data_IF_562062361210
#
_entry.id   IF_562062361210
#
_cell.length_a   1.000
_cell.length_b   1.000
_cell.length_c   1.000
_cell.angle_alpha   90.00
_cell.angle_beta   90.00
_cell.angle_gamma   90.00
#
_symmetry.space_group_name_H-M   'P 1'
#
loop_
_entity.id
_entity.type
_entity.pdbx_description
1 polymer ?
#
# COMPACT_ATOMS: atom_id res chain seq x y z
N UNK A 1 3.66 -9.97 16.82
CA UNK A 1 3.62 -8.53 16.27
C UNK A 1 2.55 -7.98 15.63
N UNK A 2 1.52 -7.96 16.83
CA UNK A 2 0.34 -7.58 15.74
C UNK A 2 0.70 -5.73 15.50
N UNK A 3 0.54 -5.68 13.98
CA UNK A 3 0.37 -4.22 13.72
C UNK A 3 -1.06 -3.41 13.56
N UNK A 4 -1.72 -3.26 14.73
CA UNK A 4 -2.21 -2.22 15.50
C UNK A 4 -1.69 -0.52 15.84
N UNK A 5 -2.08 -0.39 14.24
CA UNK A 5 -1.70 1.43 14.31
C UNK A 5 -0.63 1.48 13.55
N UNK A 6 0.01 1.77 12.58
CA UNK A 6 0.90 2.10 11.59
C UNK A 6 1.43 3.82 12.02
N UNK A 7 1.19 4.46 13.29
CA UNK A 7 1.83 5.26 13.38
C UNK A 7 2.16 5.72 14.90
N UNK A 8 2.49 4.11 15.57
CA UNK A 8 3.31 3.85 16.75
C UNK A 8 4.76 3.73 16.75
N UNK A 9 5.53 4.65 16.40
CA UNK A 9 7.21 4.34 16.91
C UNK A 9 7.98 3.67 16.08
N UNK A 10 8.10 4.29 14.77
CA UNK A 10 9.40 3.73 14.04
C UNK A 10 10.39 4.55 13.85
N UNK A 11 11.29 4.22 14.56
CA UNK A 11 12.71 4.91 13.73
C UNK A 11 12.81 4.65 12.66
N UNK A 12 12.74 6.13 11.85
CA UNK A 12 12.75 6.75 10.54
C UNK A 12 13.37 5.75 9.19
N UNK A 13 12.58 4.39 8.99
CA UNK A 13 13.14 3.46 7.87
C UNK A 13 14.28 4.62 6.74
N UNK A 14 15.19 4.25 6.93
CA UNK A 14 16.23 4.86 5.89
C UNK A 14 15.76 4.78 4.54
N UNK A 15 16.29 5.08 3.84
CA UNK A 15 15.85 5.04 2.06
C UNK A 15 16.80 3.62 1.83
N UNK A 16 17.55 3.20 2.04
CA UNK A 16 18.09 1.99 2.04
C UNK A 16 17.27 1.09 2.35
N UNK A 17 16.94 0.86 3.42
CA UNK A 17 15.72 -0.01 4.08
C UNK A 17 14.34 -0.15 3.45
N UNK A 18 14.14 0.77 3.24
CA UNK A 18 13.02 1.22 1.86
C UNK A 18 13.09 0.74 0.81
N UNK A 19 14.16 1.00 0.25
CA UNK A 19 14.62 -0.11 -0.96
C UNK A 19 14.59 -1.18 -1.21
N UNK A 20 15.37 -1.79 0.27
CA UNK A 20 15.38 -2.92 0.16
C UNK A 20 14.34 -3.84 0.29
N UNK A 21 13.24 -2.99 1.34
CA UNK A 21 11.55 -3.77 1.32
C UNK A 21 10.83 -3.63 0.26
N UNK A 22 11.16 -2.68 -0.60
CA UNK A 22 10.40 -2.43 -1.88
C UNK A 22 10.88 -3.36 -2.77
N UNK A 23 12.12 -4.04 -2.77
CA UNK A 23 12.90 -5.35 -3.80
C UNK A 23 12.34 -6.26 -3.31
N UNK A 24 12.14 -6.53 -2.24
CA UNK A 24 11.64 -8.29 -1.10
C UNK A 24 10.55 -8.29 -1.85
N UNK A 25 9.22 -7.02 -1.81
CA UNK A 25 7.98 -7.06 -1.49
C UNK A 25 7.89 -7.71 -3.57
N UNK A 26 8.67 -7.11 -4.37
CA UNK A 26 8.28 -7.23 -5.95
C UNK A 26 8.90 -8.57 -6.34
N UNK A 27 9.81 -9.18 -5.17
CA UNK A 27 10.07 -10.93 -5.85
C UNK A 27 8.58 -11.54 -5.17
N UNK A 28 7.79 -11.28 -4.40
CA UNK A 28 6.51 -11.73 -3.63
C UNK A 28 5.49 -11.32 -4.98
N UNK A 29 5.01 -10.11 -4.95
CA UNK A 29 4.29 -9.44 -5.82
C UNK A 29 4.47 -7.71 -6.28
N UNK A 30 3.92 -7.46 -7.42
CA UNK A 30 4.03 -6.10 -7.91
C UNK A 30 3.20 -5.05 -7.03
N UNK A 31 2.17 -6.12 -6.97
CA UNK A 31 0.49 -5.65 -5.83
C UNK A 31 1.67 -5.01 -4.30
N UNK A 32 2.34 -5.77 -3.80
CA UNK A 32 2.83 -5.30 -2.39
C UNK A 32 4.02 -4.07 -2.94
N UNK A 33 4.58 -4.54 -3.75
CA UNK A 33 5.95 -3.18 -3.79
C UNK A 33 4.96 -2.06 -3.88
N UNK A 34 4.41 -1.99 -4.72
CA UNK A 34 3.27 -0.67 -5.58
C UNK A 34 2.76 -0.27 -4.19
N UNK A 35 1.84 -0.64 -3.44
CA UNK A 35 1.35 -0.63 -2.12
C UNK A 35 2.15 -0.05 -1.20
N UNK A 36 3.43 -0.42 -1.02
CA UNK A 36 4.16 -0.47 -0.21
C UNK A 36 4.92 1.46 -0.31
N UNK A 37 4.98 1.52 -2.22
CA UNK A 37 5.23 2.67 -2.76
C UNK A 37 4.29 4.03 -2.35
N UNK A 38 3.04 3.64 -2.72
CA UNK A 38 1.97 4.33 -2.50
C UNK A 38 1.57 4.62 -0.77
N UNK A 39 1.86 4.10 0.49
CA UNK A 39 1.76 3.98 1.44
C UNK A 39 2.65 5.07 2.10
N UNK A 40 4.04 4.73 1.40
CA UNK A 40 4.55 5.85 2.08
C UNK A 40 5.05 7.32 1.28
N UNK A 41 4.64 6.94 0.19
CA UNK A 41 4.22 8.35 -0.73
C UNK A 41 3.04 9.52 -0.35
N UNK A 42 2.21 8.77 0.28
CA UNK A 42 0.85 9.55 0.61
C UNK A 42 0.38 9.60 1.93
N UNK A 43 1.48 9.31 2.78
CA UNK A 43 1.51 9.13 4.39
C UNK A 43 0.32 9.36 4.68
N UNK A 44 -0.60 8.05 4.64
CA UNK A 44 -1.81 8.15 4.90
C UNK A 44 -1.69 6.84 5.47
N UNK A 45 -2.59 6.59 6.18
CA UNK A 45 -3.21 5.10 7.52
C UNK A 45 -3.24 4.27 6.30
N UNK A 46 -2.69 2.98 6.45
CA UNK A 46 -2.69 1.55 6.18
C UNK A 46 -4.26 0.89 5.60
N UNK A 47 -4.85 1.33 6.81
CA UNK A 47 -6.30 1.08 6.41
C UNK A 47 -6.97 1.84 5.51
N UNK A 48 -6.91 2.76 5.04
CA UNK A 48 -7.42 3.45 3.94
C UNK A 48 -6.53 3.72 2.90
N UNK A 49 -5.66 3.47 2.37
CA UNK A 49 -4.55 3.24 1.56
C UNK A 49 -5.30 2.03 0.45
N UNK A 50 -5.10 0.92 1.37
CA UNK A 50 -5.60 -0.55 0.80
C UNK A 50 -7.17 -0.11 0.15
N UNK A 51 -7.72 0.42 0.81
CA UNK A 51 -9.38 0.77 0.15
C UNK A 51 -9.43 1.73 -0.90
N UNK A 52 -8.61 2.30 -1.57
CA UNK A 52 -8.56 3.27 -2.17
C UNK A 52 -9.43 2.67 -4.07
N UNK A 53 -10.45 3.43 -4.18
CA UNK A 53 -10.82 2.88 -5.53
C UNK A 53 -10.10 4.08 -6.45
N UNK A 54 -10.44 3.38 -7.49
CA UNK A 54 -10.16 4.57 -9.04
C UNK A 54 -11.32 5.68 -8.57
N UNK A 55 -12.40 5.45 -8.37
CA UNK A 55 -13.31 6.48 -8.11
C UNK A 55 -13.39 7.54 -7.32
N UNK A 56 -12.24 6.96 -6.53
CA UNK A 56 -11.74 7.84 -5.53
C UNK A 56 -11.03 9.15 -6.14
N UNK A 57 -10.54 9.05 -7.33
CA UNK A 57 -9.18 9.49 -8.10
C UNK A 57 -9.91 10.40 -9.00
N UNK A 58 -9.94 12.11 -9.38
CA UNK A 58 -10.49 12.72 -10.31
C UNK A 58 -8.86 14.20 -10.46
N UNK A 59 -8.87 14.09 -12.03
CA UNK A 59 -7.85 15.04 -12.58
C UNK A 59 -6.73 15.34 -11.44
N UNK A 60 -5.63 14.25 -10.94
CA UNK A 60 -4.58 13.87 -10.36
C UNK A 60 -5.04 14.16 -8.49
N UNK A 61 -6.25 14.23 -8.39
CA UNK A 61 -6.98 14.50 -6.26
C UNK A 61 -7.01 13.35 -6.40
N UNK A 62 -6.81 12.78 -5.23
CA UNK A 62 -7.31 11.29 -4.46
C UNK A 62 -8.11 11.94 -3.21
N UNK A 63 -9.24 11.49 -3.27
CA UNK A 63 -10.23 11.95 -2.23
C UNK A 63 -10.24 11.19 -1.32
N UNK A 64 -9.99 11.04 -0.11
CA UNK A 64 -9.90 9.94 1.14
C UNK A 64 -11.22 10.19 1.33
N UNK A 65 -12.32 9.56 1.99
CA UNK A 65 -13.73 9.68 2.58
C UNK A 65 -12.75 9.95 3.88
N UNK A 66 -13.99 10.38 4.50
CA UNK A 66 -13.77 10.73 5.72
C UNK A 66 -14.50 8.99 6.82
N UNK A 67 -14.27 8.88 7.78
CA UNK A 67 -14.32 7.53 8.60
C UNK A 67 -14.47 7.86 10.04
N UNK A 68 -15.45 7.08 10.36
CA UNK A 68 -15.70 7.27 12.50
C UNK A 68 -13.96 7.40 12.70
N UNK A 69 -12.93 6.92 12.48
CA UNK A 69 -11.45 6.86 12.61
C UNK A 69 -11.02 8.07 12.18
N UNK A 70 -10.87 8.54 11.34
CA UNK A 70 -10.42 9.37 10.08
C UNK A 70 -11.22 10.76 9.24
N UNK A 71 -10.51 11.79 9.26
CA UNK A 71 -11.19 12.95 8.48
C UNK A 71 -11.37 12.58 7.01
N UNK A 72 -12.03 13.57 6.78
CA UNK A 72 -11.75 13.38 5.26
C UNK A 72 -10.53 14.39 4.69
N UNK A 73 -9.94 13.64 3.32
CA UNK A 73 -8.60 13.95 3.09
C UNK A 73 -8.45 14.50 1.65
N UNK A 74 -8.19 15.31 0.98
CA UNK A 74 -7.82 15.20 -0.59
C UNK A 74 -6.15 15.29 -0.46
N UNK A 75 -6.01 14.87 -1.41
CA UNK A 75 -4.17 14.60 -1.96
C UNK A 75 -3.78 14.60 -3.30
N UNK A 76 -3.48 15.69 -3.49
CA UNK A 76 -2.74 15.52 -4.84
C UNK A 76 -1.96 14.45 -5.20
N UNK A 77 -2.07 13.78 -6.35
CA UNK A 77 -0.98 12.50 -7.14
C UNK A 77 0.22 13.22 -7.30
N UNK A 78 1.22 12.86 -6.71
CA UNK A 78 2.33 13.15 -7.67
C UNK A 78 2.55 11.94 -8.70
N UNK A 79 3.41 12.86 -10.11
CA UNK A 79 3.59 11.89 -11.42
C UNK A 79 4.17 10.63 -11.44
N UNK A 80 4.58 10.14 -10.24
CA UNK A 80 4.49 8.87 -9.98
C UNK A 80 3.32 8.02 -9.50
N UNK A 81 2.90 8.60 -8.33
CA UNK A 81 2.17 7.70 -8.15
C UNK A 81 0.95 7.90 -9.16
N UNK A 82 0.52 8.69 -9.99
CA UNK A 82 -0.87 8.65 -11.40
C UNK A 82 -0.34 7.52 -11.69
N UNK A 83 1.22 7.49 -12.46
CA UNK A 83 1.72 6.84 -13.78
C UNK A 83 1.72 5.30 -13.10
N UNK A 84 1.71 4.98 -11.72
CA UNK A 84 1.11 3.53 -11.10
C UNK A 84 -0.25 3.13 -11.08
N UNK A 85 -1.26 4.63 -10.69
CA UNK A 85 -2.51 3.64 -10.77
C UNK A 85 -2.65 3.40 -12.01
N UNK A 86 -2.85 4.25 -13.18
CA UNK A 86 -2.73 4.34 -14.74
C UNK A 86 -2.13 3.02 -14.81
N UNK A 87 -1.30 2.36 -14.72
CA UNK A 87 -0.37 1.57 -15.40
C UNK A 87 -1.04 0.20 -14.73
N UNK A 88 -1.65 0.64 -13.36
CA UNK A 88 -2.55 -0.74 -12.55
C UNK A 88 -3.78 -1.49 -13.31
N UNK A 89 -4.34 0.21 -13.90
CA UNK A 89 -5.86 0.38 -14.08
C UNK A 89 -5.96 -0.49 -15.38
N UNK A 90 -5.20 -0.13 -16.40
CA UNK A 90 -4.68 -0.56 -17.79
C UNK A 90 -4.31 -2.21 -17.93
N UNK A 91 -3.40 -3.01 -17.03
CA UNK A 91 -3.23 -4.08 -16.95
C UNK A 91 -4.60 -4.65 -15.96
N UNK A 92 -5.38 -4.32 -15.45
CA UNK A 92 -6.38 -4.61 -14.61
C UNK A 92 -7.85 -3.84 -15.13
N UNK A 93 -8.48 -3.76 -15.95
CA UNK A 93 -9.68 -2.82 -16.27
C UNK A 93 -10.78 -2.77 -15.74
N UNK A 94 -11.01 -4.03 -15.25
CA UNK A 94 -12.37 -4.63 -14.03
C UNK A 94 -12.04 -4.40 -12.35
N UNK A 95 -11.22 -3.76 -12.20
CA UNK A 95 -10.57 -3.66 -10.88
C UNK A 95 -11.22 -2.41 -10.36
N UNK A 96 -11.72 -2.43 -9.22
CA UNK A 96 -12.52 -1.41 -8.54
C UNK A 96 -11.80 -0.50 -7.57
N UNK A 97 -10.71 -1.87 -6.71
CA UNK A 97 -10.00 -1.03 -5.94
C UNK A 97 -8.39 -0.73 -6.58
N UNK A 98 -7.66 0.14 -6.62
CA UNK A 98 -5.85 0.00 -6.70
C UNK A 98 -5.21 -1.34 -6.95
N UNK A 99 -5.77 -1.53 -5.12
CA UNK A 99 -5.23 -2.72 -5.13
C UNK A 99 -6.21 -3.61 -4.31
N UNK A 100 -6.91 -4.24 -5.43
CA UNK A 100 -7.41 -5.55 -5.77
C UNK A 100 -7.14 -6.59 -5.31
N UNK A 101 -7.91 -7.63 -4.64
CA UNK A 101 -7.11 -8.98 -4.05
C UNK A 101 -7.72 -9.88 -4.96
N UNK A 102 -6.40 -10.72 -6.09
CA UNK A 102 -7.17 -11.87 -6.70
C UNK A 102 -6.94 -13.14 -6.56
N UNK A 103 -6.63 -13.37 -5.29
CA UNK A 103 -6.40 -14.80 -5.15
C UNK A 103 -7.97 -15.48 -4.64
N UNK A 104 -7.37 -17.01 -5.13
CA UNK A 104 -8.75 -18.02 -5.22
C UNK A 104 -9.63 -17.68 -4.32
N UNK A 105 -9.63 -17.43 -2.74
CA UNK A 105 -10.25 -17.51 -1.67
C UNK A 105 -11.40 -16.01 -1.89
N UNK A 106 -11.55 -15.21 -2.56
CA UNK A 106 -12.28 -13.93 -3.31
C UNK A 106 -12.15 -13.75 -4.91
N UNK A 107 -12.12 -15.45 -5.32
CA UNK A 107 -12.69 -15.39 -6.73
C UNK A 107 -14.33 -15.06 -7.24
N UNK A 108 -14.41 -14.04 -8.06
CA UNK A 108 -15.82 -13.44 -8.31
C UNK A 108 -15.98 -12.06 -7.27
N UNK A 109 -15.12 -11.71 -6.42
CA UNK A 109 -15.92 -10.97 -5.46
C UNK A 109 -15.09 -9.75 -5.76
N UNK A 110 -15.15 -8.38 -5.84
CA UNK A 110 -13.98 -7.09 -6.01
C UNK A 110 -14.12 -7.15 -4.23
N UNK A 111 -12.82 -7.35 -4.21
CA UNK A 111 -12.11 -7.01 -2.18
C UNK A 111 -10.76 -6.64 -2.86
N UNK A 112 -10.74 -5.42 -1.63
CA UNK A 112 -9.56 -4.87 -1.37
C UNK A 112 -8.23 -6.04 -1.27
N UNK A 113 -6.80 -5.35 -1.16
CA UNK A 113 -6.01 -6.81 -0.41
C UNK A 113 -6.41 -6.01 1.09
N UNK A 114 -5.39 -7.13 2.00
CA UNK A 114 -6.12 -6.91 3.85
C UNK A 114 -4.86 -6.41 4.23
N UNK A 115 -5.04 -5.73 4.93
CA UNK A 115 -3.69 -5.17 6.02
C UNK A 115 -3.04 -6.45 7.04
N UNK A 116 -3.56 -7.48 6.55
CA UNK A 116 -3.27 -8.86 7.51
C UNK A 116 -2.31 -8.90 6.42
N UNK A 117 -2.80 -9.72 5.05
CA UNK A 117 -1.70 -9.71 4.08
C UNK A 117 -0.77 -9.15 3.67
N UNK A 118 -0.66 -7.42 3.66
CA UNK A 118 0.52 -6.72 3.79
C UNK A 118 1.32 -7.06 4.65
N UNK A 119 0.97 -7.07 5.90
CA UNK A 119 1.89 -6.97 7.16
C UNK A 119 2.86 -9.24 7.02
N UNK A 120 2.49 -9.84 6.68
CA UNK A 120 2.44 -11.00 6.19
C UNK A 120 3.89 -10.83 5.18
N UNK A 121 3.32 -9.97 3.73
CA UNK A 121 4.21 -10.02 3.02
C UNK A 121 5.60 -9.28 3.25
N UNK A 122 5.09 -8.00 4.53
CA UNK A 122 6.23 -6.79 4.82
C UNK A 122 7.38 -8.39 5.61
N UNK A 123 6.51 -8.72 6.55
CA UNK A 123 7.43 -9.41 7.52
C UNK A 123 8.58 -10.39 6.37
N UNK A 124 8.01 -10.90 5.44
CA UNK A 124 9.22 -11.70 4.82
C UNK A 124 9.76 -11.17 4.29
N UNK A 125 9.83 -9.57 3.16
CA UNK A 125 10.52 -9.16 3.06
C UNK A 125 11.19 -8.23 3.65
N UNK A 126 11.00 -7.74 4.93
CA UNK A 126 12.31 -7.19 5.66
C UNK A 126 13.19 -8.29 6.50
N UNK A 127 12.54 -9.91 6.27
CA UNK A 127 13.40 -10.57 7.11
C UNK A 127 14.98 -10.17 7.48
N UNK A 128 16.03 -9.74 6.24
CA UNK A 128 16.99 -9.75 6.32
C UNK A 128 17.25 -8.50 6.09
N UNK A 129 16.39 -6.70 6.24
CA UNK A 129 16.89 -5.51 6.25
C UNK A 129 17.14 -5.09 7.71
N UNK A 130 15.89 -5.26 9.24
CA UNK A 130 16.57 -4.89 10.33
C UNK A 130 17.40 -5.73 10.78
N UNK A 131 18.45 -6.38 10.20
CA UNK A 131 19.58 -6.81 11.20
C UNK A 131 20.56 -5.46 12.27
N UNK A 132 19.56 -4.96 12.94
CA UNK A 132 20.02 -4.05 13.64
C UNK A 132 20.88 -5.11 14.65
N UNK A 133 22.43 -4.78 14.46
CA UNK A 133 23.58 -5.60 15.06
C UNK A 133 23.76 -5.47 16.64
N UNK A 134 22.78 -5.96 17.25
CA UNK A 134 22.69 -5.38 18.93
C UNK A 134 24.50 -5.99 18.83
N UNK A 135 24.87 -4.98 19.73
CA UNK A 135 26.68 -5.32 20.61
C UNK A 135 26.17 -6.35 21.34
#
# INVERSE_FOLDING_TARGET
>A
MSIGGLHGKTDSITPEEFRAIHFGLSKISSTWADLWLTLFSLRAEGSRVITIRYSDIEDDMLHLAGTPKFEPRTIRLNLMLSKLIAYRKDCNPSDIYVFQSRSNRVKGLARPVTVIAMNNALKQASKYVTRKTSP
#
